data_IF_626746483602
#
_entry.id   IF_626746483602
#
_cell.length_a   1.000
_cell.length_b   1.000
_cell.length_c   1.000
_cell.angle_alpha   90.00
_cell.angle_beta   90.00
_cell.angle_gamma   90.00
#
_symmetry.space_group_name_H-M   'P 1'
#
loop_
_entity.id
_entity.type
_entity.pdbx_description
1 polymer ?
#
# COMPACT_ATOMS: atom_id res chain seq x y z
N UNK A 1 0.26 -10.82 1.76
CA UNK A 1 -0.67 -11.16 2.57
C UNK A 1 -1.41 -12.29 1.69
N UNK A 2 -1.45 -13.56 1.12
CA UNK A 2 -2.35 -14.32 0.90
C UNK A 2 -3.28 -14.49 1.59
N UNK A 3 -3.07 -15.16 3.00
CA UNK A 3 -3.97 -15.68 4.08
C UNK A 3 -5.71 -14.94 4.04
N UNK A 4 -5.47 -13.59 4.00
CA UNK A 4 -6.82 -12.68 4.07
C UNK A 4 -7.73 -13.33 2.97
N UNK A 5 -7.20 -13.33 1.99
CA UNK A 5 -8.47 -13.97 0.76
C UNK A 5 -8.81 -15.79 0.83
N UNK A 6 -7.87 -16.38 1.50
CA UNK A 6 -7.49 -17.40 2.19
C UNK A 6 -8.99 -17.41 3.12
N UNK A 7 -9.10 -16.45 4.28
CA UNK A 7 -10.32 -17.10 5.08
C UNK A 7 -11.28 -16.08 4.58
N UNK A 8 -11.39 -15.28 3.45
CA UNK A 8 -12.21 -14.49 3.23
C UNK A 8 -12.98 -16.02 2.23
N UNK A 9 -12.38 -16.62 1.29
CA UNK A 9 -12.70 -17.86 0.45
C UNK A 9 -13.56 -18.44 1.59
N UNK A 10 -12.76 -19.34 2.30
CA UNK A 10 -13.15 -20.27 3.55
C UNK A 10 -14.36 -19.45 4.27
N UNK A 11 -14.40 -18.53 4.54
CA UNK A 11 -15.74 -17.47 4.89
C UNK A 11 -17.20 -17.68 3.75
N UNK A 12 -16.64 -17.66 3.15
CA UNK A 12 -17.59 -17.75 1.52
C UNK A 12 -18.27 -18.82 1.76
N UNK A 13 -17.31 -19.59 1.76
CA UNK A 13 -17.56 -21.01 0.99
C UNK A 13 -18.28 -21.76 2.67
N UNK A 14 -18.35 -21.59 3.77
CA UNK A 14 -18.75 -22.03 4.63
C UNK A 14 -20.10 -21.39 4.98
N UNK A 15 -20.25 -19.96 4.61
CA UNK A 15 -21.92 -19.50 4.92
C UNK A 15 -22.59 -19.66 3.63
N UNK A 16 -21.99 -19.93 2.25
CA UNK A 16 -22.86 -20.85 0.98
C UNK A 16 -23.36 -22.25 1.60
N UNK A 17 -22.56 -22.92 2.32
CA UNK A 17 -22.71 -24.61 2.46
C UNK A 17 -24.10 -24.40 3.60
N UNK A 18 -23.80 -23.27 4.42
CA UNK A 18 -24.97 -23.01 5.80
C UNK A 18 -26.36 -22.38 4.85
N UNK A 19 -25.73 -22.11 4.40
CA UNK A 19 -27.21 -21.72 3.60
C UNK A 19 -27.91 -22.52 2.17
N UNK A 20 -27.03 -23.60 1.81
CA UNK A 20 -27.12 -24.30 0.72
C UNK A 20 -28.21 -25.42 1.80
N UNK A 21 -27.36 -26.09 2.73
CA UNK A 21 -28.18 -27.16 4.15
C UNK A 21 -29.25 -26.21 4.52
N UNK A 22 -29.68 -25.18 4.90
CA UNK A 22 -30.75 -24.09 4.98
C UNK A 22 -31.72 -24.21 4.64
N UNK A 23 -31.79 -23.71 3.00
CA UNK A 23 -32.36 -23.74 2.12
C UNK A 23 -33.40 -25.30 2.18
N UNK A 24 -32.31 -26.51 1.72
CA UNK A 24 -32.64 -27.73 1.61
C UNK A 24 -33.32 -28.22 2.40
N UNK A 25 -32.89 -28.00 4.03
CA UNK A 25 -33.76 -28.33 5.13
C UNK A 25 -35.23 -27.58 4.98
N UNK A 26 -35.05 -26.58 4.90
CA UNK A 26 -36.36 -25.57 4.98
C UNK A 26 -37.46 -26.23 4.40
N UNK A 27 -37.17 -26.34 2.77
CA UNK A 27 -37.83 -27.06 1.76
C UNK A 27 -38.14 -28.22 1.50
N UNK A 28 -37.13 -28.81 2.78
CA UNK A 28 -37.79 -30.15 2.76
C UNK A 28 -38.99 -30.49 4.07
N UNK A 29 -38.91 -29.68 4.96
CA UNK A 29 -39.78 -29.62 6.02
C UNK A 29 -41.50 -28.87 5.53
N UNK A 30 -41.16 -28.24 4.37
CA UNK A 30 -42.87 -28.29 3.50
C UNK A 30 -43.00 -28.71 2.69
N UNK A 31 -42.20 -30.07 2.63
CA UNK A 31 -42.85 -31.46 1.54
C UNK A 31 -42.78 -30.78 -0.15
N UNK A 32 -41.95 -29.68 -0.06
CA UNK A 32 -41.72 -29.20 -1.50
C UNK A 32 -39.95 -29.69 -1.40
N UNK A 33 -40.12 -30.44 -3.07
CA UNK A 33 -38.57 -31.10 -3.60
C UNK A 33 -38.23 -29.68 -4.49
N UNK A 34 -37.28 -29.03 -4.04
CA UNK A 34 -36.28 -27.96 -4.88
C UNK A 34 -35.02 -29.18 -5.63
N UNK A 35 -35.06 -27.96 -7.03
CA UNK A 35 -33.57 -28.67 -7.90
C UNK A 35 -32.40 -28.61 -7.25
N UNK A 36 -31.47 -29.24 -7.39
CA UNK A 36 -29.91 -28.58 -7.24
C UNK A 36 -29.71 -27.15 -7.15
N UNK A 37 -30.08 -26.80 -8.75
CA UNK A 37 -29.80 -25.59 -9.64
C UNK A 37 -30.54 -24.59 -9.06
N UNK A 38 -31.70 -24.41 -8.44
CA UNK A 38 -32.91 -23.76 -7.34
C UNK A 38 -32.31 -23.68 -5.98
N UNK A 39 -31.62 -24.55 -5.30
CA UNK A 39 -30.91 -24.37 -4.38
C UNK A 39 -29.44 -23.54 -4.11
N UNK A 40 -28.43 -23.96 -5.70
CA UNK A 40 -27.76 -23.06 -5.46
C UNK A 40 -27.69 -21.49 -6.09
N UNK A 41 -28.94 -21.60 -7.00
CA UNK A 41 -29.55 -19.95 -7.03
C UNK A 41 -29.87 -19.13 -5.84
N UNK A 42 -30.53 -19.65 -5.01
CA UNK A 42 -31.61 -18.87 -3.69
C UNK A 42 -29.95 -18.59 -2.84
N UNK A 43 -29.05 -20.13 -2.46
CA UNK A 43 -27.90 -19.59 -1.91
C UNK A 43 -26.84 -18.80 -2.56
N UNK A 44 -26.82 -18.44 -3.76
CA UNK A 44 -25.89 -17.27 -4.53
C UNK A 44 -26.90 -15.97 -3.87
N UNK A 45 -28.23 -15.74 -3.88
CA UNK A 45 -29.05 -14.59 -3.84
C UNK A 45 -28.71 -13.92 -2.24
N UNK A 46 -27.85 -14.97 -1.14
CA UNK A 46 -28.16 -14.51 0.03
C UNK A 46 -26.48 -13.41 0.17
N UNK A 47 -26.22 -13.53 -0.55
CA UNK A 47 -25.16 -12.92 -0.77
C UNK A 47 -25.07 -11.58 -1.25
N UNK A 48 -26.41 -11.14 -1.81
CA UNK A 48 -27.22 -10.00 -2.46
C UNK A 48 -27.93 -9.28 -1.56
N UNK A 49 -28.23 -10.20 -0.59
CA UNK A 49 -29.44 -9.25 0.29
C UNK A 49 -30.68 -9.80 -0.06
N UNK A 50 -31.02 -10.98 -0.86
CA UNK A 50 -31.84 -10.99 -1.52
C UNK A 50 -32.97 -12.55 -0.65
N UNK A 51 -33.10 -12.36 0.25
CA UNK A 51 -33.86 -13.90 1.25
C UNK A 51 -35.04 -14.26 1.27
N UNK A 52 -35.79 -13.43 -0.29
CA UNK A 52 -37.59 -13.54 -0.09
C UNK A 52 -38.27 -14.88 -0.21
N UNK A 53 -37.36 -15.74 -0.40
CA UNK A 53 -38.00 -17.26 -0.70
C UNK A 53 -38.22 -17.80 0.32
N UNK A 54 -38.68 -17.22 1.62
CA UNK A 54 -38.79 -18.38 3.04
C UNK A 54 -39.66 -17.41 3.46
N UNK A 55 -40.74 -18.52 3.46
CA UNK A 55 -42.51 -17.79 4.45
C UNK A 55 -41.97 -18.97 5.71
N UNK A 56 -42.56 -18.24 7.20
CA UNK A 56 -42.22 -18.79 8.26
C UNK A 56 -41.13 -18.72 9.03
N UNK A 57 -40.62 -19.51 9.93
CA UNK A 57 -39.36 -19.82 10.57
C UNK A 57 -38.65 -20.52 9.91
N UNK A 58 -37.95 -20.16 9.32
CA UNK A 58 -36.08 -20.71 8.75
C UNK A 58 -35.34 -21.22 10.04
N UNK A 59 -34.77 -22.43 9.68
CA UNK A 59 -33.35 -23.24 10.32
C UNK A 59 -32.81 -22.08 10.55
N UNK A 60 -32.28 -22.27 11.81
CA UNK A 60 -31.01 -21.34 12.72
C UNK A 60 -29.78 -21.18 11.94
N UNK A 61 -29.77 -22.32 11.28
CA UNK A 61 -28.29 -22.15 10.07
C UNK A 61 -28.51 -21.31 8.87
N UNK A 62 -29.65 -20.90 8.73
CA UNK A 62 -30.32 -20.64 6.98
C UNK A 62 -30.52 -19.03 7.38
N UNK A 63 -31.01 -18.59 8.84
CA UNK A 63 -31.02 -17.40 9.43
C UNK A 63 -29.32 -16.85 10.02
N UNK A 64 -28.76 -17.70 9.85
CA UNK A 64 -26.79 -17.09 10.03
C UNK A 64 -26.68 -16.63 8.79
N UNK A 65 -27.11 -17.91 8.00
CA UNK A 65 -26.36 -17.40 5.99
C UNK A 65 -26.97 -16.07 5.74
N UNK A 66 -27.99 -15.67 6.21
CA UNK A 66 -28.69 -14.86 5.71
C UNK A 66 -28.32 -13.40 5.86
N UNK A 67 -27.52 -13.16 7.50
CA UNK A 67 -26.91 -12.39 7.97
C UNK A 67 -25.13 -12.71 7.77
N UNK A 68 -24.67 -13.36 7.37
CA UNK A 68 -23.17 -13.80 7.03
C UNK A 68 -22.59 -13.75 5.85
N UNK A 69 -23.59 -13.32 4.84
CA UNK A 69 -23.83 -13.53 3.42
C UNK A 69 -23.49 -12.31 2.77
N UNK A 70 -24.21 -10.70 3.39
CA UNK A 70 -24.09 -9.58 3.16
C UNK A 70 -22.80 -9.34 3.78
N UNK A 71 -22.74 -9.94 4.83
CA UNK A 71 -21.19 -9.10 5.91
C UNK A 71 -20.19 -9.65 4.85
N UNK A 72 -20.24 -11.03 4.66
CA UNK A 72 -18.76 -11.28 3.61
C UNK A 72 -18.75 -10.38 2.44
N UNK A 73 -19.63 -10.58 1.63
CA UNK A 73 -20.15 -9.83 0.52
C UNK A 73 -19.45 -8.17 0.69
N UNK A 74 -20.06 -7.32 2.04
CA UNK A 74 -19.73 -6.14 1.77
C UNK A 74 -17.72 -6.15 2.43
N UNK A 75 -17.97 -6.85 3.11
CA UNK A 75 -16.03 -7.15 3.51
C UNK A 75 -15.24 -7.27 1.88
N UNK A 76 -15.86 -8.23 1.29
CA UNK A 76 -14.94 -8.63 0.21
C UNK A 76 -14.79 -7.01 -0.54
N UNK A 77 -16.18 -6.30 -0.81
CA UNK A 77 -15.95 -5.37 -2.02
C UNK A 77 -15.15 -3.98 -1.18
N UNK A 78 -15.12 -3.54 0.36
CA UNK A 78 -14.36 -3.16 0.95
C UNK A 78 -13.52 -2.90 0.63
N UNK A 79 -12.68 -4.21 0.61
CA UNK A 79 -11.05 -4.75 0.58
C UNK A 79 -10.83 -4.89 -0.73
N UNK A 80 -11.66 -5.01 -1.86
CA UNK A 80 -11.13 -4.83 -3.26
C UNK A 80 -11.18 -3.30 -3.40
N UNK A 81 -11.75 -2.33 -2.89
CA UNK A 81 -11.88 -0.62 -2.85
C UNK A 81 -10.62 -0.49 -2.66
N UNK A 82 -10.12 -0.39 -1.16
CA UNK A 82 -9.22 -0.37 -0.54
C UNK A 82 -7.38 -0.70 -1.24
N UNK A 83 -7.84 -1.63 -1.93
CA UNK A 83 -6.86 -2.81 -2.54
C UNK A 83 -6.90 -1.29 -3.79
N UNK A 84 -7.90 -0.85 -4.96
CA UNK A 84 -7.56 -0.45 -6.08
C UNK A 84 -7.11 0.73 -5.36
N UNK A 85 -7.31 1.54 -4.28
CA UNK A 85 -7.09 3.07 -3.73
C UNK A 85 -5.89 2.92 -2.81
N UNK A 86 -5.17 2.09 -2.28
CA UNK A 86 -4.14 1.97 -1.63
C UNK A 86 -2.42 3.25 -2.04
N UNK A 87 -2.54 3.02 -3.43
CA UNK A 87 -1.34 3.92 -3.90
C UNK A 87 -1.98 5.89 -3.88
N UNK A 88 -3.26 5.81 -4.11
CA UNK A 88 -4.11 7.17 -4.34
C UNK A 88 -4.15 7.53 -2.50
N UNK A 89 -4.48 6.59 -1.69
CA UNK A 89 -4.50 6.79 -0.39
C UNK A 89 -2.91 7.10 -0.06
N UNK A 90 -1.78 6.82 0.03
CA UNK A 90 -0.58 7.00 0.60
C UNK A 90 -0.32 8.34 -0.46
N UNK A 91 -0.58 8.50 -1.77
CA UNK A 91 0.07 9.83 -2.19
C UNK A 91 -0.93 10.98 -1.15
N UNK A 92 -2.03 11.04 -1.21
CA UNK A 92 -2.63 11.96 -0.17
C UNK A 92 -2.53 11.74 1.25
N UNK A 93 -1.87 10.53 1.76
CA UNK A 93 -1.38 11.03 3.49
C UNK A 93 -0.44 11.30 3.06
N UNK A 94 0.44 11.40 1.80
CA UNK A 94 2.17 11.93 2.19
C UNK A 94 1.92 13.75 2.07
N UNK A 95 1.03 13.99 0.92
CA UNK A 95 0.65 15.60 0.85
C UNK A 95 0.23 15.80 2.36
N UNK A 96 -0.39 15.14 2.84
CA UNK A 96 -1.48 15.81 3.92
C UNK A 96 -0.64 15.98 5.24
N UNK A 97 -0.01 15.02 5.59
CA UNK A 97 1.02 14.68 7.03
C UNK A 97 2.45 14.99 6.42
N UNK A 98 3.36 15.06 5.56
CA UNK A 98 4.78 15.17 5.14
C UNK A 98 5.38 13.98 6.24
N UNK A 99 6.36 14.42 6.68
CA UNK A 99 7.43 14.09 7.94
C UNK A 99 7.60 12.50 7.02
N UNK A 100 7.95 12.48 5.58
CA UNK A 100 8.27 11.25 5.32
C UNK A 100 9.99 11.06 4.89
N UNK A 101 10.54 9.75 4.45
CA UNK A 101 11.82 9.90 3.96
C UNK A 101 11.58 9.29 2.98
N UNK A 102 12.77 10.42 1.81
CA UNK A 102 12.17 9.99 0.07
C UNK A 102 14.11 9.54 0.20
N UNK A 103 13.60 8.13 -0.42
CA UNK A 103 14.90 7.15 -0.71
C UNK A 103 15.44 7.37 -2.54
N UNK A 104 16.00 7.66 -3.09
CA UNK A 104 16.59 8.19 -4.09
C UNK A 104 17.79 6.67 -4.69
N UNK A 105 17.06 6.18 -5.86
CA UNK A 105 18.14 4.60 -6.06
C UNK A 105 17.54 3.56 -5.55
N UNK A 106 17.03 2.79 -5.95
CA UNK A 106 16.33 1.02 -5.39
C UNK A 106 17.19 -0.25 -5.77
N UNK A 107 18.73 0.34 -5.87
CA UNK A 107 19.86 -0.93 -6.03
C UNK A 107 20.12 -1.41 -4.79
N UNK A 108 21.15 -2.31 -4.72
CA UNK A 108 20.89 -3.15 -3.50
C UNK A 108 20.90 -2.83 -2.09
N UNK A 109 21.76 -1.40 -1.89
CA UNK A 109 21.77 -0.14 -0.92
C UNK A 109 20.76 0.17 -0.47
N UNK A 110 19.88 0.97 -1.49
CA UNK A 110 18.50 1.51 -1.33
C UNK A 110 17.25 0.69 -0.97
N UNK A 111 17.44 -0.61 -1.45
CA UNK A 111 16.37 -2.30 -1.14
C UNK A 111 16.52 -1.64 0.40
N UNK A 112 17.46 -2.16 1.20
CA UNK A 112 17.74 -2.62 2.63
C UNK A 112 17.57 -0.85 3.55
N UNK A 113 17.34 -0.11 3.02
CA UNK A 113 17.40 1.23 3.28
C UNK A 113 15.69 1.29 3.61
N UNK A 114 14.97 0.90 2.56
CA UNK A 114 13.46 1.00 2.58
C UNK A 114 13.01 0.12 3.23
N UNK A 115 13.70 -1.30 3.40
CA UNK A 115 13.21 -2.33 4.17
C UNK A 115 13.44 -2.00 5.40
N UNK A 116 14.20 -1.63 6.54
CA UNK A 116 14.39 -0.82 7.36
C UNK A 116 13.77 0.14 7.90
N UNK A 117 13.84 1.17 7.23
CA UNK A 117 13.07 2.17 7.60
C UNK A 117 11.87 1.49 7.88
N UNK A 118 10.71 1.38 6.86
CA UNK A 118 9.46 0.77 6.71
C UNK A 118 9.07 -0.30 8.03
N UNK A 119 10.65 -1.13 8.44
CA UNK A 119 10.27 -2.09 9.66
C UNK A 119 10.23 -1.21 11.08
N UNK A 120 10.84 0.30 10.79
CA UNK A 120 10.87 1.19 11.70
C UNK A 120 9.56 2.20 11.60
N UNK A 121 8.54 1.39 11.30
CA UNK A 121 7.73 2.59 10.92
C UNK A 121 7.78 3.85 10.61
N UNK A 122 8.49 3.84 9.61
CA UNK A 122 8.68 5.07 8.68
C UNK A 122 7.86 4.97 7.77
N UNK A 123 7.79 6.36 7.04
CA UNK A 123 6.84 6.27 5.64
C UNK A 123 8.04 6.88 4.52
N UNK A 124 7.99 5.97 3.88
CA UNK A 124 9.18 6.25 2.65
C UNK A 124 8.79 6.27 1.34
N UNK A 125 9.12 7.37 0.35
CA UNK A 125 8.99 7.55 -0.51
C UNK A 125 9.85 7.07 -1.64
N UNK A 126 9.99 6.32 -2.74
CA UNK A 126 11.04 5.57 -3.43
C UNK A 126 11.52 6.19 -4.89
N UNK A 127 12.33 6.58 -5.18
CA UNK A 127 12.46 7.67 -6.22
C UNK A 127 13.40 6.74 -7.25
N UNK A 128 12.90 6.00 -8.19
CA UNK A 128 13.94 4.61 -9.27
C UNK A 128 13.41 5.20 -10.65
N UNK A 129 14.12 5.60 -11.12
CA UNK A 129 14.53 5.44 -13.08
C UNK A 129 13.83 4.30 -13.68
N UNK A 130 14.17 3.09 -13.30
CA UNK A 130 14.11 2.09 -13.87
C UNK A 130 13.03 1.09 -13.07
N UNK A 131 11.80 0.96 -14.09
CA UNK A 131 10.60 0.45 -14.08
C UNK A 131 10.60 -0.66 -13.80
N UNK A 132 11.41 -1.31 -14.65
CA UNK A 132 11.88 -2.65 -14.44
C UNK A 132 12.02 -3.64 -13.69
N UNK A 133 12.80 -2.73 -12.36
CA UNK A 133 13.60 -2.70 -11.25
C UNK A 133 13.14 -3.82 -10.22
N UNK A 134 13.54 -4.99 -10.30
CA UNK A 134 12.85 -5.95 -9.28
C UNK A 134 12.52 -6.17 -8.42
N UNK A 135 13.25 -4.75 -7.37
CA UNK A 135 12.57 -4.96 -6.07
C UNK A 135 11.30 -3.87 -6.24
N UNK A 136 11.06 -2.96 -7.44
CA UNK A 136 9.92 -2.45 -6.89
C UNK A 136 8.72 -3.45 -6.48
N UNK A 137 8.25 -4.59 -7.16
CA UNK A 137 7.34 -4.85 -6.20
C UNK A 137 7.38 -5.20 -4.99
N UNK A 138 8.60 -5.46 -4.55
CA UNK A 138 8.30 -5.63 -3.07
C UNK A 138 8.36 -4.54 -2.65
N UNK A 139 8.85 -3.16 -2.63
CA UNK A 139 8.68 -1.81 -2.03
C UNK A 139 6.98 -1.83 -2.26
N UNK A 140 6.35 -1.69 -3.42
CA UNK A 140 4.86 -2.02 -2.86
C UNK A 140 4.09 -2.91 -1.95
N UNK A 141 4.61 -3.66 -1.86
CA UNK A 141 3.96 -4.66 -1.08
C UNK A 141 4.54 -3.94 0.57
N UNK A 142 5.52 -3.64 0.77
CA UNK A 142 6.14 -2.60 1.87
C UNK A 142 4.92 -1.04 2.64
N UNK A 143 3.99 -1.08 0.97
CA UNK A 143 3.78 0.29 1.24
C UNK A 143 4.01 1.28 1.36
N UNK A 144 5.48 1.44 0.24
CA UNK A 144 5.78 2.67 -0.46
C UNK A 144 5.56 3.21 -1.85
N UNK A 145 5.44 4.67 -1.37
CA UNK A 145 5.22 5.00 -2.63
C UNK A 145 6.23 5.55 -3.41
N UNK A 146 5.59 4.76 -4.91
CA UNK A 146 7.20 5.02 -5.69
C UNK A 146 6.82 6.36 -6.80
N UNK A 147 7.83 6.70 -6.99
CA UNK A 147 7.95 7.74 -8.35
C UNK A 147 8.68 7.58 -9.51
N UNK A 148 8.42 7.16 -10.34
CA UNK A 148 9.59 6.72 -11.54
C UNK A 148 9.72 8.00 -12.35
N UNK A 149 11.55 7.62 -11.90
CA UNK A 149 12.11 8.96 -12.36
C UNK A 149 13.51 8.89 -12.06
N UNK A 150 14.18 9.90 -12.43
CA UNK A 150 15.97 10.45 -11.93
C UNK A 150 15.47 11.53 -10.88
N UNK A 151 16.12 10.75 -9.97
CA UNK A 151 16.31 11.84 -8.29
C UNK A 151 16.80 12.89 -8.60
N UNK A 152 17.89 13.35 -9.95
CA UNK A 152 18.39 14.57 -9.75
C UNK A 152 17.15 15.76 -10.71
N UNK A 153 16.09 14.79 -11.28
CA UNK A 153 15.41 16.01 -11.86
C UNK A 153 14.33 16.06 -10.92
N UNK A 154 14.40 18.08 -10.35
CA UNK A 154 13.24 18.38 -9.80
C UNK A 154 11.96 18.27 -9.77
N UNK A 155 11.14 17.55 -10.60
CA UNK A 155 9.85 17.04 -11.15
C UNK A 155 9.72 15.96 -10.06
N UNK A 156 10.51 15.37 -9.88
CA UNK A 156 10.41 14.00 -9.52
C UNK A 156 10.78 13.98 -7.85
N UNK A 157 11.44 14.59 -7.63
CA UNK A 157 11.53 15.15 -6.42
C UNK A 157 10.05 16.13 -5.67
N UNK A 158 9.92 16.67 -6.61
CA UNK A 158 8.63 17.51 -6.49
C UNK A 158 7.11 16.62 -6.31
N UNK A 159 7.67 15.54 -7.02
CA UNK A 159 6.55 14.50 -7.13
C UNK A 159 6.22 13.65 -5.75
N UNK A 160 7.76 13.42 -5.21
CA UNK A 160 8.31 12.78 -3.91
C UNK A 160 7.47 13.39 -2.57
N UNK A 161 7.23 14.59 -2.93
CA UNK A 161 7.10 15.84 -1.71
C UNK A 161 7.88 15.90 -0.93
N UNK A 162 9.34 16.32 -1.94
CA UNK A 162 10.42 16.96 -0.70
C UNK A 162 10.17 17.48 -0.11
N UNK A 163 9.49 18.72 -0.34
CA UNK A 163 8.82 19.78 1.17
C UNK A 163 8.97 19.34 1.97
N UNK A 164 7.96 18.25 2.19
CA UNK A 164 7.36 17.82 3.81
C UNK A 164 7.98 16.90 4.47
N UNK A 165 9.35 15.89 3.10
CA UNK A 165 10.64 15.30 3.95
C UNK A 165 10.71 15.22 4.60
N UNK A 166 11.20 14.83 5.87
CA UNK A 166 12.26 15.01 7.20
C UNK A 166 13.53 14.77 6.29
N UNK A 167 13.77 13.93 5.68
CA UNK A 167 15.05 13.16 5.16
C UNK A 167 14.83 13.01 3.84
N UNK A 168 16.16 12.95 3.18
CA UNK A 168 16.44 12.59 1.82
C UNK A 168 17.54 11.67 1.98
N UNK A 169 17.79 10.35 1.29
CA UNK A 169 18.83 9.41 1.00
C UNK A 169 19.13 9.41 -0.43
N UNK A 170 20.14 10.00 -0.74
CA UNK A 170 20.64 9.87 -2.01
C UNK A 170 21.45 8.24 -2.35
N UNK A 171 21.17 7.03 -2.26
CA UNK A 171 22.15 6.03 -2.88
C UNK A 171 21.88 5.32 -4.49
N UNK A 172 21.87 6.25 -5.19
CA UNK A 172 21.88 5.75 -6.61
C UNK A 172 23.33 5.44 -7.00
N UNK A 173 23.36 4.64 -8.03
CA UNK A 173 25.36 4.07 -8.00
C UNK A 173 25.79 5.37 -9.18
N UNK A 174 25.15 6.31 -9.05
CA UNK A 174 26.16 7.27 -9.56
C UNK A 174 26.51 8.47 -8.71
N UNK A 175 27.57 8.67 -8.28
CA UNK A 175 28.47 9.38 -7.10
C UNK A 175 27.85 11.21 -7.53
N UNK A 176 28.21 11.27 -8.93
CA UNK A 176 27.28 12.72 -9.63
C UNK A 176 25.88 12.82 -8.69
N UNK A 177 25.02 12.05 -9.64
CA UNK A 177 23.62 11.88 -9.53
C UNK A 177 23.34 11.78 -7.72
N UNK A 178 24.11 11.62 -6.88
CA UNK A 178 23.87 11.73 -5.43
C UNK A 178 23.78 12.78 -5.15
N UNK A 179 24.69 13.53 -5.33
CA UNK A 179 25.69 15.03 -4.70
C UNK A 179 24.21 16.16 -5.32
N UNK A 180 24.03 15.43 -7.12
CA UNK A 180 23.32 16.24 -7.67
C UNK A 180 21.54 16.90 -7.36
N UNK A 181 21.24 14.99 -6.94
CA UNK A 181 19.89 15.32 -6.12
C UNK A 181 20.17 15.60 -4.59
N UNK A 182 20.85 15.63 -4.01
CA UNK A 182 21.08 16.30 -2.47
C UNK A 182 21.17 17.86 -2.95
N UNK A 183 21.70 18.43 -3.45
CA UNK A 183 21.74 19.73 -3.85
C UNK A 183 20.49 20.13 -4.06
N UNK A 184 19.93 19.62 -5.34
CA UNK A 184 18.51 19.82 -5.67
C UNK A 184 17.49 20.04 -4.83
N UNK A 185 17.82 18.52 -3.92
CA UNK A 185 16.71 18.62 -2.91
C UNK A 185 16.73 19.52 -2.14
N UNK A 186 17.66 20.06 -1.34
CA UNK A 186 18.02 21.28 -0.78
C UNK A 186 17.16 22.57 -1.12
N UNK A 187 17.88 22.92 -2.49
CA UNK A 187 17.21 24.50 -3.18
C UNK A 187 15.64 24.36 -3.29
N UNK A 188 15.42 23.26 -3.28
CA UNK A 188 13.55 23.18 -3.78
C UNK A 188 13.05 23.27 -2.13
N UNK A 189 13.88 22.93 -0.85
CA UNK A 189 13.44 23.24 0.12
C UNK A 189 13.33 24.21 0.90
N UNK A 190 14.98 24.99 0.92
CA UNK A 190 15.27 26.27 1.44
C UNK A 190 14.16 27.55 0.70
N UNK A 191 13.97 27.39 -0.53
CA UNK A 191 12.65 28.49 -0.75
C UNK A 191 11.22 28.03 -0.78
N UNK A 192 11.20 26.75 0.44
CA UNK A 192 9.49 27.00 0.89
C UNK A 192 10.02 27.31 2.42
N UNK A 193 9.18 27.93 2.85
CA UNK A 193 8.82 28.37 4.17
C UNK A 193 8.85 27.14 5.68
N UNK A 194 9.99 26.32 5.31
CA UNK A 194 9.99 25.35 6.37
C UNK A 194 10.75 25.81 7.61
N UNK A 195 10.01 25.39 8.69
CA UNK A 195 10.82 25.57 9.91
C UNK A 195 11.72 24.52 10.74
N UNK A 196 11.54 23.07 9.49
CA UNK A 196 12.79 22.38 10.08
C UNK A 196 13.65 21.84 8.95
N UNK A 197 15.16 22.11 9.07
CA UNK A 197 15.91 21.37 7.85
C UNK A 197 15.79 20.07 7.53
N UNK A 198 15.71 20.32 5.74
CA UNK A 198 15.77 18.64 5.05
C UNK A 198 17.26 18.09 5.42
N UNK A 199 17.21 16.97 6.66
CA UNK A 199 18.17 16.35 6.48
C UNK A 199 18.73 15.46 4.74
N UNK A 200 20.13 15.40 4.45
CA UNK A 200 20.50 15.00 3.76
C UNK A 200 20.89 14.15 3.73
N UNK A 201 21.38 12.74 3.34
CA UNK A 201 22.22 11.90 3.37
C UNK A 201 22.67 11.38 2.11
N UNK A 202 24.23 11.58 1.61
CA UNK A 202 24.56 10.99 0.27
C UNK A 202 25.47 10.23 0.18
N UNK A 203 25.28 8.83 -0.60
CA UNK A 203 26.29 7.89 -0.48
C UNK A 203 27.13 8.55 -1.70
N UNK A 204 28.53 8.48 -1.70
CA UNK A 204 29.86 9.19 -2.15
C UNK A 204 31.08 8.03 -2.32
N UNK A 205 31.61 7.42 -3.59
CA UNK A 205 32.38 6.64 -3.38
C UNK A 205 33.46 7.21 -3.23
N UNK A 206 33.33 8.26 -4.19
CA UNK A 206 34.84 8.85 -4.52
C UNK A 206 35.47 9.70 -3.20
N UNK A 207 36.64 9.45 -2.92
CA UNK A 207 36.90 10.12 -1.55
C UNK A 207 37.43 11.89 -2.15
N UNK A 208 37.30 12.31 -3.92
CA UNK A 208 37.74 13.71 -3.85
C UNK A 208 36.51 13.96 -4.16
N UNK A 209 35.59 13.87 -4.54
CA UNK A 209 33.92 14.32 -4.43
C UNK A 209 33.39 14.32 -3.21
N UNK A 210 33.74 13.18 -2.20
CA UNK A 210 33.61 13.59 -0.76
C UNK A 210 34.15 15.14 -0.24
N UNK A 211 35.21 15.22 -0.66
CA UNK A 211 36.20 16.12 0.00
C UNK A 211 35.69 17.54 -0.49
N UNK A 212 35.40 17.29 -1.55
CA UNK A 212 34.65 18.63 -2.66
C UNK A 212 33.34 19.01 -1.93
N UNK A 213 31.98 17.85 -1.99
CA UNK A 213 31.14 18.08 -1.34
C UNK A 213 30.86 18.48 0.33
N UNK A 214 31.71 17.94 1.34
CA UNK A 214 32.04 18.43 2.38
C UNK A 214 31.94 19.72 2.32
N UNK A 215 32.64 20.40 1.92
CA UNK A 215 32.80 21.70 1.72
C UNK A 215 31.63 22.99 1.48
N UNK A 216 30.98 22.11 0.80
CA UNK A 216 29.28 23.00 0.49
C UNK A 216 28.60 23.09 1.49
N UNK A 217 27.78 24.27 1.61
CA UNK A 217 27.17 24.82 2.44
C UNK A 217 25.64 24.16 2.99
N UNK A 218 25.43 22.71 2.16
CA UNK A 218 24.74 21.12 2.27
C UNK A 218 24.88 20.51 3.07
N UNK A 219 25.88 20.95 3.39
CA UNK A 219 25.85 19.75 4.92
C UNK A 219 27.00 20.76 5.70
N UNK A 220 25.88 21.30 6.65
CA UNK A 220 26.34 21.54 8.11
C UNK A 220 26.42 20.57 8.97
N UNK A 221 27.57 19.70 9.44
CA UNK A 221 28.18 19.28 10.66
C UNK A 221 27.28 19.46 11.79
N UNK A 222 25.98 19.10 12.02
CA UNK A 222 25.96 18.94 13.46
C UNK A 222 26.66 18.35 14.44
N UNK A 223 27.83 18.28 14.28
CA UNK A 223 28.57 18.39 15.39
C UNK A 223 29.91 18.92 15.92
N UNK A 224 29.16 19.49 16.69
CA UNK A 224 29.47 20.79 17.70
C UNK A 224 28.64 20.56 18.83
#
# INVERSE_FOLDING_TARGET
MPWRWLLMAALGAGTAAMGFEGFAAHFRAEGESKSIADLVYLTVQLFTMESGAVDGSPPTTLELARFLGPLVSAWAVVNAIVGLFTVQLHRAWIRLYGNHVVVCGLGRKGGRIVEHLRRSGERVVVVEPDEANPQLPHCRELGCYVVNGRSNDPWNLLESHIRGAKAVVAVAGDDGVNIETAVRAHDLVESSLRRTPLRCITHITDPNLQKVFRRHEVYTDESE
#
